data_IF_776296711169
#
_entry.id   IF_776296711169
#
_cell.length_a   1.000
_cell.length_b   1.000
_cell.length_c   1.000
_cell.angle_alpha   90.00
_cell.angle_beta   90.00
_cell.angle_gamma   90.00
#
_symmetry.space_group_name_H-M   'P 1'
#
loop_
_entity.id
_entity.type
_entity.pdbx_description
1 polymer ?
#
# COMPACT_ATOMS: atom_id res chain seq x y z
N UNK A 1 27.57 34.72 30.21
CA UNK A 1 26.12 34.02 30.55
C UNK A 1 25.47 33.93 29.32
N UNK A 2 26.10 32.71 28.66
CA UNK A 2 26.37 32.27 26.82
C UNK A 2 25.94 30.99 26.67
N UNK A 3 25.93 29.94 27.45
CA UNK A 3 26.49 28.14 27.55
C UNK A 3 24.60 27.67 27.16
N UNK A 4 23.68 28.56 27.36
CA UNK A 4 22.42 28.20 26.92
C UNK A 4 21.89 27.64 25.37
N UNK A 5 22.81 28.50 24.72
CA UNK A 5 21.89 28.34 22.95
C UNK A 5 22.32 27.15 22.32
N UNK A 6 23.29 26.04 22.67
CA UNK A 6 24.11 25.22 21.77
C UNK A 6 22.83 23.97 22.06
N UNK A 7 22.05 24.11 22.62
CA UNK A 7 21.23 23.02 23.02
C UNK A 7 19.38 23.15 22.34
N UNK A 8 19.54 24.38 22.05
CA UNK A 8 18.34 24.84 21.29
C UNK A 8 18.29 24.39 19.70
N UNK A 9 19.54 24.64 19.23
CA UNK A 9 19.64 23.78 17.66
C UNK A 9 19.40 22.99 17.36
N UNK A 10 19.93 21.75 18.12
CA UNK A 10 19.48 20.22 17.57
C UNK A 10 17.99 20.46 17.71
N UNK A 11 16.94 20.73 18.84
CA UNK A 11 15.96 20.64 19.29
C UNK A 11 14.67 20.97 18.53
N UNK A 12 15.22 22.21 17.72
CA UNK A 12 15.12 23.40 16.87
C UNK A 12 14.91 22.39 15.22
N UNK A 13 16.30 21.86 15.15
CA UNK A 13 16.19 21.62 13.92
C UNK A 13 15.20 20.35 13.90
N UNK A 14 14.97 19.26 14.87
CA UNK A 14 13.91 18.32 15.08
C UNK A 14 12.95 18.94 15.19
N UNK A 15 12.52 19.54 15.79
CA UNK A 15 11.01 20.63 15.94
C UNK A 15 10.81 20.87 14.27
N UNK A 16 11.44 21.23 13.68
CA UNK A 16 11.33 22.21 11.52
C UNK A 16 11.03 20.70 11.02
N UNK A 17 11.99 19.63 11.54
CA UNK A 17 11.96 18.70 10.68
C UNK A 17 9.99 17.82 11.00
N UNK A 18 9.97 17.40 12.40
CA UNK A 18 8.58 17.16 12.43
C UNK A 18 7.46 17.79 12.13
N UNK A 19 8.09 19.08 12.03
CA UNK A 19 6.88 20.60 12.11
C UNK A 19 6.78 19.82 9.98
N UNK A 20 7.57 20.02 9.34
CA UNK A 20 7.42 20.03 7.80
C UNK A 20 6.85 18.44 7.34
N UNK A 21 6.89 17.47 8.29
CA UNK A 21 6.47 15.67 8.35
C UNK A 21 4.49 15.69 8.50
N UNK A 22 4.80 17.47 9.47
CA UNK A 22 3.12 17.55 10.14
C UNK A 22 2.21 18.00 8.85
N UNK A 23 3.39 19.04 8.74
CA UNK A 23 2.18 19.99 7.37
C UNK A 23 2.36 19.36 6.06
N UNK A 24 2.96 18.62 5.66
CA UNK A 24 2.89 18.18 4.21
C UNK A 24 2.35 16.63 4.45
N UNK A 25 1.25 15.90 5.52
CA UNK A 25 0.25 15.17 5.24
C UNK A 25 -1.10 15.64 4.84
N UNK A 26 -1.28 15.73 4.24
CA UNK A 26 -2.84 15.69 3.76
C UNK A 26 -3.49 14.41 4.63
N UNK A 27 -4.25 15.82 5.50
CA UNK A 27 -5.69 15.18 6.29
C UNK A 27 -6.78 15.13 6.22
N UNK A 28 -7.36 14.61 4.85
CA UNK A 28 -8.27 13.97 4.42
C UNK A 28 -8.89 12.64 4.93
N UNK A 29 -9.28 12.40 5.89
CA UNK A 29 -9.47 11.07 6.71
C UNK A 29 -10.88 10.58 6.05
N UNK A 30 -11.44 11.03 5.50
CA UNK A 30 -13.01 10.20 4.86
C UNK A 30 -12.20 8.74 3.90
N UNK A 31 -12.46 8.38 4.40
CA UNK A 31 -12.58 7.01 4.04
C UNK A 31 -13.85 6.57 2.71
N UNK A 32 -13.87 6.20 1.70
CA UNK A 32 -14.85 6.28 0.96
C UNK A 32 -15.53 4.70 1.62
N UNK A 33 -16.81 5.33 1.61
CA UNK A 33 -17.70 4.09 1.67
C UNK A 33 -18.65 3.20 0.59
N UNK A 34 -19.17 2.05 0.86
CA UNK A 34 -18.85 1.04 -0.23
C UNK A 34 -20.12 1.75 -0.63
N UNK A 35 -20.47 1.32 -1.96
CA UNK A 35 -21.38 2.04 -2.74
C UNK A 35 -22.85 1.16 -2.87
N UNK A 36 -23.75 1.60 -2.96
CA UNK A 36 -25.33 0.27 -2.15
C UNK A 36 -24.58 -0.15 -4.11
N UNK A 37 -25.50 -1.65 -3.84
CA UNK A 37 -25.64 -2.05 -5.02
C UNK A 37 -27.19 -1.55 -5.95
N UNK A 38 -27.09 -1.08 -7.04
CA UNK A 38 -27.57 -0.84 -7.83
C UNK A 38 -28.14 -2.64 -8.83
N UNK A 39 -29.80 -3.02 -8.62
CA UNK A 39 -29.74 -3.98 -9.24
C UNK A 39 -30.04 -3.79 -10.86
N UNK A 40 -29.29 -4.58 -11.65
CA UNK A 40 -29.70 -4.31 -12.71
C UNK A 40 -30.34 -5.83 -13.63
N UNK A 41 -31.81 -5.48 -13.99
CA UNK A 41 -32.33 -6.78 -14.92
C UNK A 41 -31.13 -7.46 -15.88
N UNK A 42 -30.47 -8.58 -15.82
CA UNK A 42 -29.33 -8.77 -17.13
C UNK A 42 -29.66 -10.28 -17.30
N UNK A 43 -29.59 -10.84 -18.13
CA UNK A 43 -29.37 -12.39 -17.62
C UNK A 43 -28.41 -12.39 -19.05
N UNK A 44 -27.23 -13.52 -18.69
CA UNK A 44 -26.23 -13.83 -19.74
C UNK A 44 -26.73 -15.17 -20.91
N UNK A 45 -27.76 -15.29 -20.65
CA UNK A 45 -28.28 -16.05 -21.67
C UNK A 45 -28.46 -15.83 -23.11
N UNK A 46 -28.76 -14.25 -23.06
CA UNK A 46 -28.68 -13.57 -24.17
C UNK A 46 -27.26 -13.25 -24.84
N UNK A 47 -26.29 -13.29 -24.21
CA UNK A 47 -24.75 -13.04 -24.76
C UNK A 47 -23.95 -14.52 -25.19
N UNK A 48 -25.14 -15.86 -24.90
CA UNK A 48 -24.74 -16.71 -25.02
C UNK A 48 -24.89 -17.36 -26.26
N UNK A 49 -25.74 -16.33 -26.81
CA UNK A 49 -26.58 -16.92 -28.35
C UNK A 49 -25.58 -16.80 -29.09
N UNK A 50 -25.17 -17.92 -30.06
CA UNK A 50 -24.41 -18.82 -31.29
C UNK A 50 -22.99 -18.53 -30.81
N UNK A 51 -22.73 -18.50 -29.71
CA UNK A 51 -21.08 -19.34 -28.82
C UNK A 51 -21.21 -20.90 -29.23
N UNK A 52 -20.57 -21.53 -29.18
CA UNK A 52 -19.81 -22.62 -29.25
C UNK A 52 -18.97 -23.19 -28.11
N UNK A 53 -18.86 -24.62 -27.96
CA UNK A 53 -18.34 -24.84 -26.89
C UNK A 53 -16.61 -25.33 -27.09
N UNK A 54 -16.62 -24.87 -28.64
CA UNK A 54 -14.86 -25.47 -28.82
C UNK A 54 -14.16 -24.10 -28.88
N UNK A 55 -14.98 -22.52 -28.60
CA UNK A 55 -14.04 -21.40 -28.89
C UNK A 55 -14.56 -20.54 -27.76
N UNK A 56 -15.24 -21.09 -26.75
CA UNK A 56 -15.91 -20.46 -25.74
C UNK A 56 -15.32 -19.69 -25.13
N UNK A 57 -14.11 -19.53 -24.38
CA UNK A 57 -13.17 -18.69 -23.90
C UNK A 57 -13.32 -17.23 -25.06
N UNK A 58 -12.81 -17.85 -26.16
CA UNK A 58 -12.23 -16.63 -27.08
C UNK A 58 -13.78 -15.90 -27.70
N UNK A 59 -14.97 -16.35 -27.65
CA UNK A 59 -15.73 -16.00 -28.40
C UNK A 59 -16.64 -15.23 -27.09
N UNK A 60 -16.14 -15.50 -26.14
CA UNK A 60 -17.22 -14.76 -24.94
C UNK A 60 -17.11 -13.32 -25.16
N UNK A 61 -18.43 -12.22 -24.69
CA UNK A 61 -18.21 -11.07 -25.36
C UNK A 61 -18.17 -10.52 -23.77
N UNK A 62 -16.59 -10.40 -23.41
CA UNK A 62 -16.36 -9.81 -21.98
C UNK A 62 -17.02 -8.65 -21.47
N UNK A 63 -17.00 -7.25 -22.91
CA UNK A 63 -17.24 -6.36 -22.58
C UNK A 63 -18.69 -6.12 -22.65
N UNK A 64 -19.35 -6.49 -22.95
CA UNK A 64 -20.77 -6.47 -22.99
C UNK A 64 -21.32 -7.16 -21.90
N UNK A 65 -20.57 -8.43 -21.33
CA UNK A 65 -21.02 -8.26 -20.05
C UNK A 65 -20.79 -7.54 -18.62
N UNK A 66 -19.65 -7.48 -18.42
CA UNK A 66 -19.33 -6.35 -17.78
C UNK A 66 -20.33 -4.95 -17.72
N UNK A 67 -20.43 -4.84 -18.96
CA UNK A 67 -21.20 -3.10 -18.83
C UNK A 67 -22.36 -3.64 -18.27
N UNK A 68 -23.30 -5.04 -18.39
CA UNK A 68 -24.64 -5.63 -18.25
C UNK A 68 -24.98 -6.22 -16.58
N UNK A 69 -24.02 -7.30 -16.16
CA UNK A 69 -23.69 -8.21 -15.57
C UNK A 69 -23.70 -6.79 -13.83
N UNK A 70 -24.69 -7.52 -12.90
CA UNK A 70 -24.62 -7.34 -11.85
C UNK A 70 -23.29 -7.44 -10.91
N UNK A 71 -21.62 -7.56 -11.25
CA UNK A 71 -20.95 -7.98 -11.09
C UNK A 71 -20.52 -7.65 -9.33
N UNK A 72 -21.38 -6.82 -8.81
CA UNK A 72 -21.33 -6.05 -7.37
C UNK A 72 -22.41 -7.03 -6.56
N UNK A 73 -23.08 -8.31 -6.98
CA UNK A 73 -24.01 -8.85 -6.60
C UNK A 73 -23.49 -10.48 -6.25
N UNK A 74 -22.70 -11.06 -5.35
CA UNK A 74 -22.50 -12.34 -5.78
C UNK A 74 -23.29 -13.15 -6.26
N UNK A 75 -25.43 -13.13 -5.69
CA UNK A 75 -25.85 -14.12 -6.32
C UNK A 75 -26.07 -13.57 -7.90
N UNK A 76 -26.10 -12.59 -8.53
CA UNK A 76 -25.68 -12.63 -10.10
C UNK A 76 -25.12 -12.90 -10.40
N UNK A 77 -23.78 -13.37 -10.05
CA UNK A 77 -22.24 -13.84 -10.38
C UNK A 77 -22.43 -15.76 -10.27
N UNK A 78 -23.43 -15.71 -9.33
CA UNK A 78 -23.47 -17.34 -9.02
C UNK A 78 -24.70 -17.89 -10.03
N UNK A 79 -25.91 -17.01 -10.04
CA UNK A 79 -26.58 -17.17 -11.55
C UNK A 79 -26.01 -17.28 -12.74
N UNK A 80 -25.21 -16.43 -12.82
CA UNK A 80 -24.49 -16.72 -14.38
C UNK A 80 -23.75 -17.80 -14.37
N UNK A 81 -22.99 -18.24 -13.56
CA UNK A 81 -22.46 -19.85 -13.55
C UNK A 81 -23.06 -20.35 -14.07
N UNK A 82 -24.02 -20.55 -12.57
CA UNK A 82 -25.51 -21.61 -13.48
C UNK A 82 -25.95 -21.67 -14.61
N UNK A 83 -26.19 -20.61 -15.16
CA UNK A 83 -26.41 -20.70 -16.84
C UNK A 83 -25.05 -20.95 -17.37
N UNK A 84 -24.66 -20.54 -17.47
CA UNK A 84 -23.24 -21.19 -18.16
C UNK A 84 -22.90 -23.02 -18.02
N UNK A 85 -22.94 -23.50 -16.34
CA UNK A 85 -23.26 -24.98 -16.34
C UNK A 85 -24.22 -25.63 -17.17
N UNK A 86 -25.41 -24.83 -17.17
CA UNK A 86 -26.25 -25.78 -17.87
C UNK A 86 -26.01 -25.52 -19.46
N UNK A 87 -25.75 -24.64 -19.84
CA UNK A 87 -25.42 -24.59 -21.52
C UNK A 87 -24.51 -25.06 -21.68
N UNK A 88 -23.33 -25.58 -20.79
CA UNK A 88 -21.92 -26.16 -21.63
C UNK A 88 -21.49 -27.27 -20.21
N UNK A 89 -22.24 -27.91 -20.38
CA UNK A 89 -22.38 -29.24 -19.37
C UNK A 89 -20.86 -29.85 -19.31
N UNK A 90 -20.36 -30.46 -18.06
CA UNK A 90 -19.43 -30.77 -18.03
C UNK A 90 -17.99 -30.55 -18.31
N UNK A 91 -17.66 -29.35 -18.42
CA UNK A 91 -16.86 -28.03 -17.99
C UNK A 91 -16.93 -26.93 -16.83
N UNK A 92 -17.10 -27.28 -15.83
CA UNK A 92 -17.40 -26.30 -15.14
C UNK A 92 -15.85 -25.59 -14.39
N UNK A 93 -14.98 -25.66 -15.06
CA UNK A 93 -13.72 -25.52 -14.70
C UNK A 93 -13.62 -24.70 -15.39
N UNK A 94 -13.72 -24.70 -17.01
CA UNK A 94 -13.69 -23.48 -18.31
C UNK A 94 -14.84 -21.71 -17.60
N UNK A 95 -15.94 -22.74 -17.09
CA UNK A 95 -17.38 -21.50 -16.73
C UNK A 95 -16.69 -20.92 -15.83
N UNK A 96 -15.85 -21.39 -15.05
CA UNK A 96 -15.33 -20.90 -13.63
C UNK A 96 -14.56 -19.81 -14.26
N UNK A 97 -13.57 -20.35 -15.31
CA UNK A 97 -12.22 -19.08 -15.46
C UNK A 97 -12.91 -18.08 -16.82
N UNK A 98 -14.03 -18.91 -17.37
CA UNK A 98 -14.65 -17.12 -18.11
C UNK A 98 -14.76 -16.00 -17.12
N UNK A 99 -15.62 -16.44 -16.34
CA UNK A 99 -15.84 -15.37 -14.86
C UNK A 99 -14.45 -14.84 -14.21
N UNK A 100 -13.92 -15.61 -13.99
CA UNK A 100 -12.58 -14.78 -13.57
C UNK A 100 -12.08 -14.07 -14.45
N UNK A 101 -11.58 -14.78 -15.54
CA UNK A 101 -11.26 -13.55 -16.66
C UNK A 101 -12.21 -12.39 -17.03
N UNK A 102 -13.50 -12.58 -16.87
CA UNK A 102 -14.56 -11.32 -17.25
C UNK A 102 -14.22 -10.60 -15.94
N UNK A 103 -14.02 -10.74 -14.74
CA UNK A 103 -13.95 -10.11 -13.51
C UNK A 103 -12.35 -9.71 -12.98
N UNK A 104 -11.68 -10.32 -13.93
CA UNK A 104 -10.31 -9.86 -13.77
C UNK A 104 -9.54 -8.92 -14.68
N UNK A 105 -8.89 -9.84 -15.81
CA UNK A 105 -8.48 -9.14 -16.86
C UNK A 105 -9.17 -8.69 -17.68
N UNK A 106 -9.99 -8.57 -18.17
CA UNK A 106 -11.13 -7.72 -18.56
C UNK A 106 -11.51 -6.90 -17.77
N UNK A 107 -12.13 -6.89 -17.20
CA UNK A 107 -12.53 -5.40 -15.99
C UNK A 107 -11.13 -4.53 -15.90
N UNK A 108 -10.10 -5.01 -15.91
CA UNK A 108 -9.12 -4.51 -15.50
C UNK A 108 -8.24 -3.59 -16.46
N UNK A 109 -8.51 -4.45 -17.79
CA UNK A 109 -7.93 -3.35 -19.46
C UNK A 109 -9.80 -2.77 -19.39
N UNK A 110 -11.03 -2.12 -19.09
CA UNK A 110 -11.95 -1.36 -19.03
C UNK A 110 -11.24 -0.67 -17.76
N UNK A 111 -10.74 -0.51 -16.26
CA UNK A 111 -10.66 0.39 -15.82
C UNK A 111 -9.11 1.33 -16.37
N UNK A 112 -8.28 0.57 -16.86
CA UNK A 112 -7.07 1.16 -17.65
C UNK A 112 -7.28 1.93 -18.57
N UNK A 113 -8.16 1.78 -19.89
CA UNK A 113 -9.13 2.56 -20.73
C UNK A 113 -9.65 3.85 -19.87
N UNK A 114 -9.85 3.95 -18.96
CA UNK A 114 -10.84 4.73 -18.03
C UNK A 114 -9.48 5.79 -17.27
N UNK A 115 -8.44 5.15 -17.48
CA UNK A 115 -7.38 6.03 -16.56
C UNK A 115 -7.54 6.19 -15.36
N UNK A 116 -8.04 4.61 -14.49
CA UNK A 116 -8.26 4.79 -13.25
C UNK A 116 -7.02 4.15 -12.00
N UNK A 117 -6.21 3.76 -13.18
CA UNK A 117 -4.86 3.47 -12.64
C UNK A 117 -3.61 4.05 -13.03
N UNK A 118 -3.63 5.44 -13.68
CA UNK A 118 -2.92 6.46 -13.60
C UNK A 118 -2.23 7.46 -12.75
N UNK A 119 -3.61 7.54 -11.71
CA UNK A 119 -3.10 8.42 -10.83
C UNK A 119 -3.48 7.86 -9.64
N UNK A 120 -3.14 8.23 -8.37
CA UNK A 120 -3.57 7.72 -7.47
C UNK A 120 -5.03 8.30 -6.69
N UNK A 121 -6.07 7.46 -7.34
CA UNK A 121 -7.29 7.73 -6.70
C UNK A 121 -7.64 7.01 -5.70
N UNK A 122 -7.66 7.49 -4.54
CA UNK A 122 -7.95 6.43 -2.81
C UNK A 122 -9.26 6.22 -2.85
N UNK A 123 -10.24 6.45 -3.01
CA UNK A 123 -11.44 6.63 -3.28
C UNK A 123 -11.76 4.99 -4.23
N UNK A 124 -11.71 5.39 -5.28
CA UNK A 124 -11.67 4.34 -6.30
C UNK A 124 -10.73 2.59 -5.88
N UNK A 125 -9.53 2.91 -5.56
CA UNK A 125 -8.70 1.85 -4.80
C UNK A 125 -9.41 1.13 -3.52
N UNK A 126 -9.87 2.27 -3.04
CA UNK A 126 -10.58 1.78 -1.45
C UNK A 126 -11.80 0.77 -1.61
N UNK A 127 -12.21 1.24 -2.59
CA UNK A 127 -13.73 0.40 -3.15
C UNK A 127 -13.66 -0.58 -3.70
N UNK A 128 -12.74 -0.53 -5.00
CA UNK A 128 -12.85 -1.95 -5.94
C UNK A 128 -11.55 -2.68 -4.35
N UNK A 129 -10.78 -2.56 -3.86
CA UNK A 129 -10.77 -3.42 -2.59
C UNK A 129 -11.50 -4.07 -1.57
N UNK A 130 -12.42 -3.09 -1.11
CA UNK A 130 -13.18 -3.68 -0.77
C UNK A 130 -14.42 -4.76 -1.32
N UNK A 131 -14.54 -4.14 -2.88
CA UNK A 131 -15.33 -5.10 -3.31
C UNK A 131 -14.52 -6.60 -3.89
N UNK A 132 -13.17 -6.46 -3.56
CA UNK A 132 -12.19 -7.73 -3.51
C UNK A 132 -12.84 -8.58 -2.73
N UNK A 133 -12.63 -7.98 -1.60
CA UNK A 133 -12.83 -8.86 -0.22
C UNK A 133 -14.03 -9.54 0.23
N UNK A 134 -15.26 -9.14 -0.56
CA UNK A 134 -16.66 -9.72 -0.22
C UNK A 134 -16.19 -11.19 -0.73
N UNK A 135 -15.04 -11.28 -2.16
CA UNK A 135 -15.02 -12.63 -2.76
C UNK A 135 -14.29 -13.47 -1.59
N UNK A 136 -13.39 -12.88 -0.83
CA UNK A 136 -12.64 -13.88 0.11
C UNK A 136 -13.76 -14.28 1.44
N UNK A 137 -14.58 -13.54 1.59
CA UNK A 137 -15.72 -13.94 2.67
C UNK A 137 -16.91 -15.08 1.79
N UNK A 138 -17.18 -15.16 0.33
CA UNK A 138 -17.71 -15.68 -0.50
C UNK A 138 -16.84 -16.97 -0.29
N UNK A 139 -15.76 -17.20 -0.28
CA UNK A 139 -15.02 -17.92 -0.37
C UNK A 139 -15.30 -19.57 0.80
N UNK A 140 -15.50 -18.69 2.10
CA UNK A 140 -15.50 -19.21 3.15
C UNK A 140 -17.05 -19.91 2.95
N UNK A 141 -18.21 -18.96 2.38
CA UNK A 141 -19.41 -19.31 3.02
C UNK A 141 -19.54 -20.58 1.90
N UNK A 142 -19.43 -20.62 0.56
CA UNK A 142 -19.15 -21.04 -0.66
C UNK A 142 -18.41 -21.77 -0.89
N UNK A 143 -18.41 -23.26 -0.53
CA UNK A 143 -16.66 -23.89 -0.64
C UNK A 143 -16.70 -24.63 -2.19
N UNK A 144 -17.44 -24.73 -2.61
CA UNK A 144 -17.61 -24.84 -4.22
C UNK A 144 -17.10 -23.81 -5.13
N UNK A 145 -16.88 -23.29 -5.03
CA UNK A 145 -16.58 -21.88 -5.89
C UNK A 145 -15.46 -21.28 -4.63
N UNK A 146 -15.26 -22.25 -4.51
CA UNK A 146 -13.45 -21.14 -3.44
C UNK A 146 -12.65 -20.69 -4.60
N UNK A 147 -11.91 -21.40 -5.60
CA UNK A 147 -11.23 -21.05 -5.99
C UNK A 147 -11.77 -20.13 -7.29
N UNK A 148 -12.61 -19.75 -7.72
CA UNK A 148 -13.06 -18.81 -8.79
C UNK A 148 -13.18 -17.66 -7.78
N UNK A 149 -13.77 -17.62 -6.44
CA UNK A 149 -13.30 -16.61 -5.08
C UNK A 149 -12.61 -15.94 -5.27
N UNK A 150 -11.58 -17.05 -4.59
CA UNK A 150 -9.56 -16.91 -4.40
C UNK A 150 -9.59 -16.09 -5.50
N UNK A 151 -9.40 -16.59 -6.73
CA UNK A 151 -8.66 -16.29 -7.73
C UNK A 151 -8.69 -14.81 -8.06
N UNK A 152 -10.19 -14.31 -8.10
CA UNK A 152 -10.38 -12.50 -8.43
C UNK A 152 -9.84 -11.77 -6.95
N UNK A 153 -9.93 -12.58 -5.53
CA UNK A 153 -9.70 -12.24 -4.85
C UNK A 153 -7.87 -11.44 -4.89
N UNK A 154 -7.11 -12.62 -4.80
CA UNK A 154 -6.06 -12.50 -4.69
C UNK A 154 -5.71 -11.97 -6.19
N UNK A 155 -5.72 -11.84 -6.97
CA UNK A 155 -5.42 -10.87 -8.60
C UNK A 155 -5.87 -9.49 -8.02
N UNK A 156 -6.95 -8.99 -7.59
CA UNK A 156 -6.99 -7.61 -7.28
C UNK A 156 -6.34 -6.94 -6.10
N UNK A 157 -6.13 -7.94 -5.12
CA UNK A 157 -5.47 -7.57 -3.41
C UNK A 157 -3.84 -7.40 -4.34
N UNK A 158 -3.28 -8.38 -5.13
CA UNK A 158 -2.04 -8.28 -6.12
C UNK A 158 -2.44 -6.92 -6.74
N UNK A 159 -3.11 -7.19 -7.78
CA UNK A 159 -2.90 -5.59 -8.58
C UNK A 159 -3.00 -4.65 -7.48
N UNK A 160 -3.65 -4.17 -6.69
CA UNK A 160 -3.41 -2.95 -5.80
C UNK A 160 -2.96 -2.82 -5.29
N UNK A 161 -1.76 -3.74 -4.30
CA UNK A 161 -0.76 -3.49 -3.75
C UNK A 161 0.55 -3.01 -4.74
N UNK A 162 0.85 -3.84 -5.45
CA UNK A 162 1.90 -3.53 -6.96
C UNK A 162 1.66 -2.18 -7.32
N UNK A 163 0.58 -1.74 -7.66
CA UNK A 163 0.07 -0.49 -8.05
C UNK A 163 0.61 0.73 -7.02
N UNK A 164 0.16 0.52 -5.99
CA UNK A 164 0.41 1.66 -4.75
C UNK A 164 2.43 1.19 -4.12
N UNK A 165 2.44 0.24 -4.64
CA UNK A 165 4.18 0.40 -4.66
C UNK A 165 4.56 1.00 -5.29
N UNK A 166 4.29 0.90 -7.20
CA UNK A 166 4.66 1.41 -8.25
C UNK A 166 4.62 3.32 -7.93
N UNK A 167 3.30 3.54 -7.16
CA UNK A 167 2.99 5.15 -7.00
C UNK A 167 3.96 5.49 -6.40
N UNK A 168 4.04 4.94 -4.87
CA UNK A 168 4.67 5.64 -3.76
C UNK A 168 6.48 5.70 -4.18
N UNK A 169 7.12 4.75 -5.41
CA UNK A 169 8.07 4.64 -6.11
C UNK A 169 8.08 6.05 -6.89
N UNK A 170 7.25 6.45 -7.43
CA UNK A 170 7.04 7.55 -8.30
C UNK A 170 6.89 8.61 -7.33
N UNK A 171 6.38 8.65 -6.43
CA UNK A 171 5.60 9.89 -5.68
C UNK A 171 6.08 9.68 -4.00
N UNK A 172 7.04 9.99 -3.62
CA UNK A 172 7.91 9.44 -2.47
C UNK A 172 6.68 10.32 -1.20
N UNK A 173 5.92 11.33 -1.54
CA UNK A 173 5.30 12.01 -0.82
C UNK A 173 4.33 11.65 -0.16
N UNK A 174 3.51 10.65 -0.82
CA UNK A 174 1.94 9.74 -1.51
C UNK A 174 2.09 8.72 0.21
N UNK A 175 3.43 8.38 0.42
CA UNK A 175 3.45 7.61 1.62
C UNK A 175 3.02 8.02 3.24
N UNK A 176 2.50 9.31 2.89
CA UNK A 176 2.32 10.13 3.93
C UNK A 176 0.70 10.26 4.05
N UNK A 177 0.35 10.72 2.66
CA UNK A 177 -1.37 10.42 2.93
C UNK A 177 -1.82 9.63 3.92
N UNK A 178 -2.99 10.23 4.02
CA UNK A 178 -3.91 9.04 5.43
C UNK A 178 -4.02 7.86 4.50
N UNK A 179 -5.22 8.03 3.24
CA UNK A 179 -5.76 7.46 2.82
C UNK A 179 -4.67 6.57 2.21
N UNK A 180 -3.76 6.74 1.70
CA UNK A 180 -2.24 5.78 1.46
C UNK A 180 -1.83 4.74 2.36
N UNK A 181 -2.05 4.96 3.67
CA UNK A 181 -1.33 4.58 4.60
C UNK A 181 -2.52 3.82 5.14
N UNK A 182 -3.74 3.79 5.23
CA UNK A 182 -5.29 3.06 5.25
C UNK A 182 -5.37 1.89 4.32
N UNK A 183 -4.96 2.14 3.03
CA UNK A 183 -5.02 1.34 2.17
C UNK A 183 -3.74 0.55 2.29
N UNK A 184 -2.82 0.88 2.29
CA UNK A 184 -1.19 0.19 2.56
C UNK A 184 -1.51 -0.98 4.02
N UNK A 185 -2.28 -0.53 4.79
CA UNK A 185 -2.44 -1.52 6.00
C UNK A 185 -2.99 -2.26 6.15
N UNK A 186 -4.43 -2.41 5.17
CA UNK A 186 -5.61 -3.10 4.50
C UNK A 186 -4.76 -4.23 4.18
N UNK A 187 -3.88 -3.70 2.78
CA UNK A 187 -3.38 -5.03 2.13
C UNK A 187 -2.34 -5.53 2.95
N UNK A 188 -1.54 -5.34 3.95
CA UNK A 188 -0.76 -5.47 4.72
C UNK A 188 -1.35 -6.80 5.18
N UNK A 189 -2.70 -6.12 6.26
CA UNK A 189 -3.56 -6.83 6.97
C UNK A 189 -3.66 -8.03 6.52
N UNK A 190 -4.18 -7.90 5.14
CA UNK A 190 -4.51 -9.20 4.04
C UNK A 190 -3.33 -9.81 3.23
N UNK A 191 -2.21 -9.74 3.99
CA UNK A 191 -0.76 -10.27 3.18
C UNK A 191 -0.04 -9.95 1.51
N UNK A 192 -0.90 -8.91 1.51
CA UNK A 192 -0.74 -8.22 0.10
C UNK A 192 0.28 -7.32 -0.07
N UNK A 193 1.64 -7.24 0.72
CA UNK A 193 2.65 -6.51 1.09
C UNK A 193 2.71 -5.71 -0.18
N UNK A 194 2.53 -4.21 0.28
CA UNK A 194 3.18 -3.07 -0.27
C UNK A 194 4.24 -2.51 -0.27
N UNK A 195 5.08 -2.79 -1.28
CA UNK A 195 6.87 -2.27 -1.67
C UNK A 195 6.95 -0.80 -1.36
N UNK A 196 6.69 -0.45 -0.29
CA UNK A 196 6.85 1.02 0.01
C UNK A 196 9.17 0.95 0.37
N UNK A 197 9.17 2.53 -0.66
CA UNK A 197 10.50 2.77 -0.39
C UNK A 197 10.77 3.40 0.64
N UNK A 198 11.63 2.92 1.81
CA UNK A 198 11.71 3.93 2.95
C UNK A 198 12.78 4.21 2.80
N UNK A 199 12.52 5.82 3.33
CA UNK A 199 13.75 6.86 2.71
C UNK A 199 14.93 6.95 3.75
N UNK A 200 15.92 7.69 3.53
CA UNK A 200 17.00 7.65 4.42
C UNK A 200 16.91 7.85 5.63
N UNK A 201 15.85 9.51 5.84
CA UNK A 201 15.69 10.06 7.29
C UNK A 201 14.94 8.79 8.00
N UNK A 202 14.15 8.27 6.97
CA UNK A 202 12.96 7.07 7.76
C UNK A 202 13.94 5.89 8.57
N UNK A 203 14.98 5.30 7.51
CA UNK A 203 15.98 4.28 8.33
C UNK A 203 16.71 4.74 9.13
N UNK A 204 17.05 5.91 8.90
CA UNK A 204 17.80 7.13 10.78
C UNK A 204 16.57 6.86 11.50
N UNK A 205 15.55 7.48 11.57
CA UNK A 205 14.63 7.12 12.94
C UNK A 205 14.25 5.80 13.10
N UNK A 206 13.75 4.85 12.37
CA UNK A 206 14.05 3.54 12.51
C UNK A 206 15.11 2.98 13.64
N UNK A 207 15.95 3.11 13.40
CA UNK A 207 17.82 3.00 13.67
C UNK A 207 17.93 3.37 14.86
N UNK A 208 16.95 4.13 14.90
CA UNK A 208 17.46 5.66 16.72
C UNK A 208 16.13 4.55 17.43
N UNK A 209 14.96 4.59 17.22
CA UNK A 209 13.82 4.11 17.77
C UNK A 209 13.99 2.70 18.32
N UNK A 210 14.83 1.69 17.13
CA UNK A 210 14.90 0.02 17.87
C UNK A 210 16.26 -0.11 18.46
N UNK A 211 17.11 1.30 19.01
CA UNK A 211 17.99 1.36 19.81
C UNK A 211 19.38 0.26 18.99
N UNK A 212 19.59 0.48 17.91
CA UNK A 212 20.17 -0.02 17.06
C UNK A 212 21.76 1.18 16.40
N UNK A 213 22.22 2.28 17.33
CA UNK A 213 22.90 3.08 17.51
C UNK A 213 23.99 2.68 17.00
N UNK A 214 24.58 1.01 16.84
CA UNK A 214 25.96 0.83 16.50
C UNK A 214 26.16 0.79 15.15
N UNK A 215 24.42 -0.08 14.15
CA UNK A 215 24.57 0.41 12.90
C UNK A 215 24.42 1.59 12.62
N UNK A 216 23.56 2.98 13.05
CA UNK A 216 24.20 3.65 12.91
C UNK A 216 25.27 4.83 12.29
N UNK A 217 26.16 4.42 14.15
CA UNK A 217 27.57 4.69 14.00
C UNK A 217 28.52 4.08 13.07
N UNK A 218 28.51 2.70 12.50
CA UNK A 218 29.09 1.76 11.57
C UNK A 218 28.43 2.39 10.03
N UNK A 219 27.72 2.85 9.94
CA UNK A 219 27.10 3.40 8.49
C UNK A 219 27.75 4.73 8.08
N UNK A 220 27.53 5.41 9.53
CA UNK A 220 27.91 6.79 8.94
C UNK A 220 29.92 6.87 8.35
N UNK A 221 29.93 5.80 9.47
CA UNK A 221 31.66 6.00 9.35
C UNK A 221 32.08 5.65 8.74
N UNK A 222 31.29 4.65 7.65
CA UNK A 222 31.94 4.07 6.35
C UNK A 222 31.54 4.86 5.46
N UNK A 223 30.76 5.28 4.98
CA UNK A 223 29.95 6.58 4.53
C UNK A 223 30.64 8.35 4.63
N UNK A 224 31.40 8.45 5.79
CA UNK A 224 31.49 9.49 5.99
C UNK A 224 33.10 9.96 4.93
N UNK A 225 32.91 10.89 4.02
CA UNK A 225 34.05 11.74 4.00
C UNK A 225 34.94 11.86 4.94
N UNK A 226 36.00 12.00 3.98
CA UNK A 226 37.82 12.69 5.04
C UNK A 226 37.16 14.01 5.74
N UNK A 227 36.61 14.79 5.18
CA UNK A 227 36.28 16.17 5.42
C UNK A 227 35.39 16.13 6.64
N UNK A 228 34.23 14.90 6.65
CA UNK A 228 33.39 14.74 7.63
C UNK A 228 33.69 14.04 9.03
N UNK A 229 34.92 13.42 8.94
CA UNK A 229 35.82 12.46 9.47
C UNK A 229 36.85 13.58 10.41
N UNK A 230 37.73 14.67 9.99
CA UNK A 230 38.01 15.42 10.28
C UNK A 230 36.96 16.60 11.64
N UNK A 231 36.19 16.78 10.84
CA UNK A 231 35.31 17.53 12.02
C UNK A 231 34.30 17.26 12.79
N UNK A 232 34.29 15.62 12.56
CA UNK A 232 33.53 14.62 13.84
C UNK A 232 34.87 15.06 14.89
N UNK A 233 36.46 14.76 14.91
CA UNK A 233 37.33 14.35 15.36
C UNK A 233 37.26 15.53 15.85
N UNK A 234 37.91 17.16 15.25
CA UNK A 234 37.47 18.48 16.23
C UNK A 234 36.82 18.41 16.85
N UNK A 235 35.17 18.50 16.71
CA UNK A 235 34.37 17.95 17.20
C UNK A 235 34.00 17.05 18.85
N UNK A 236 34.97 16.46 18.70
CA UNK A 236 35.32 15.44 19.61
C UNK A 236 35.95 15.73 20.51
N UNK A 237 37.36 16.23 20.31
CA UNK A 237 38.72 17.00 20.67
C UNK A 237 37.64 18.06 21.69
N UNK A 238 37.30 19.00 20.93
CA UNK A 238 36.33 20.36 21.74
C UNK A 238 35.80 19.58 22.67
N UNK A 239 34.88 18.56 22.90
CA UNK A 239 33.70 18.01 23.96
C UNK A 239 34.79 17.97 25.28
N UNK A 240 35.75 16.61 24.73
CA UNK A 240 36.52 16.28 25.75
C UNK A 240 37.37 17.39 26.27
N UNK A 241 37.47 18.20 25.80
CA UNK A 241 38.62 19.30 26.70
C UNK A 241 37.71 20.04 27.19
N UNK A 242 36.37 20.51 26.86
CA UNK A 242 35.47 21.08 27.79
C UNK A 242 34.78 20.40 28.62
N UNK A 243 35.17 18.89 28.75
CA UNK A 243 34.80 18.33 29.86
C UNK A 243 35.94 18.02 30.84
N UNK A 244 37.25 18.56 30.96
CA UNK A 244 38.36 18.44 31.53
C UNK A 244 38.30 19.82 32.32
N UNK A 245 38.14 20.64 31.18
CA UNK A 245 37.93 22.14 32.09
C UNK A 245 36.76 22.02 33.10
N UNK A 246 35.53 21.40 33.23
CA UNK A 246 34.49 21.23 33.81
C UNK A 246 35.18 20.08 35.42
N UNK A 247 35.83 19.15 34.94
CA UNK A 247 36.44 18.38 35.77
C UNK A 247 37.32 19.37 36.78
N UNK A 248 38.14 19.87 36.14
CA UNK A 248 39.30 21.20 36.87
C UNK A 248 38.76 22.07 37.69
N UNK A 249 37.68 22.77 37.06
CA UNK A 249 36.66 23.66 38.08
C UNK A 249 35.89 23.16 39.15
N UNK A 250 35.45 21.42 39.07
CA UNK A 250 34.74 21.23 40.47
C UNK A 250 36.22 20.53 41.68
N UNK A 251 37.39 20.02 41.02
CA UNK A 251 38.42 19.91 41.90
C UNK A 251 38.26 20.83 42.63
N UNK A 252 39.00 21.81 41.78
CA UNK A 252 39.53 23.18 42.22
C UNK A 252 38.23 24.03 43.63
N UNK A 253 37.01 23.84 43.56
CA UNK A 253 35.90 24.31 43.92
C UNK A 253 36.06 23.47 45.42
N UNK A 254 36.15 21.87 45.01
CA UNK A 254 36.43 21.51 46.48
C UNK A 254 37.31 21.70 47.35
N UNK A 255 38.45 22.13 46.59
CA UNK A 255 39.93 22.60 47.34
C UNK A 255 39.55 23.94 47.99
N UNK A 256 39.33 24.28 47.81
CA UNK A 256 38.84 26.18 48.54
C UNK A 256 37.14 25.89 49.29
N UNK A 257 36.90 24.50 49.94
CA UNK A 257 36.05 24.55 50.71
C UNK A 257 36.90 23.78 52.24
#
# INVERSE_FOLDING_TARGET
MRKKLTWLVPLVCISAVVFVFITSAGYDEKIAQEKPIVPHQYSIRLLLDGITNEHLLEQFPYGRYLDSANIQDIQSIKNDLAVLNEKFPGDSMRNMQLISIALTDSLYAQYEKKHYFQIFDADFLTQLFQWAEKFNAYAEIEQSNTLLYGSIYNYWGSKISNHLGELSKNNSSLKYEYKFKYLKSKCDEKRFSVATKVGQVEKVAYNLLSSQWSHLLNASWNQATYMQLVVFFVFGILTIYGYLLIIKKIIKRNENQ
#
